data_IF_834510870164
#
_entry.id   IF_834510870164
#
_cell.length_a   1.000
_cell.length_b   1.000
_cell.length_c   1.000
_cell.angle_alpha   90.00
_cell.angle_beta   90.00
_cell.angle_gamma   90.00
#
_symmetry.space_group_name_H-M   'P 1'
#
loop_
_entity.id
_entity.type
_entity.pdbx_description
1 polymer ?
#
# COMPACT_ATOMS: atom_id res chain seq x y z
N UNK A 1 -13.51 2.06 24.78
CA UNK A 1 -13.27 3.20 23.75
C UNK A 1 -14.24 3.51 23.57
N UNK A 2 -14.97 4.82 23.96
CA UNK A 2 -16.19 5.42 23.37
C UNK A 2 -16.02 5.86 22.01
N UNK A 3 -17.14 5.69 21.66
CA UNK A 3 -17.42 6.30 19.73
C UNK A 3 -16.95 7.64 19.50
N UNK A 4 -17.17 8.40 20.59
CA UNK A 4 -16.84 9.73 20.41
C UNK A 4 -15.52 9.90 19.93
N UNK A 5 -14.97 9.60 21.12
CA UNK A 5 -12.87 9.62 21.11
C UNK A 5 -13.02 9.19 20.07
N UNK A 6 -13.30 7.66 19.82
CA UNK A 6 -12.53 6.97 18.23
C UNK A 6 -12.43 8.03 16.95
N UNK A 7 -13.69 8.63 16.71
CA UNK A 7 -13.90 9.93 15.73
C UNK A 7 -13.12 10.59 15.71
N UNK A 8 -13.12 11.21 16.82
CA UNK A 8 -11.95 12.26 16.95
C UNK A 8 -10.62 11.87 17.08
N UNK A 9 -10.09 10.81 17.05
CA UNK A 9 -8.81 10.76 17.04
C UNK A 9 -8.70 9.78 15.85
N UNK A 10 -9.39 9.49 14.89
CA UNK A 10 -9.46 9.15 13.53
C UNK A 10 -8.24 9.60 12.60
N UNK A 11 -8.68 10.90 12.82
CA UNK A 11 -7.55 12.03 11.73
C UNK A 11 -5.66 11.54 12.06
N UNK A 12 -5.39 11.37 13.30
CA UNK A 12 -4.58 11.10 13.90
C UNK A 12 -3.69 9.69 13.80
N UNK A 13 -4.71 8.57 13.93
CA UNK A 13 -4.18 7.12 13.34
C UNK A 13 -4.05 7.20 12.20
N UNK A 14 -5.14 7.87 11.16
CA UNK A 14 -4.68 7.97 9.58
C UNK A 14 -3.73 8.20 9.24
N UNK A 15 -2.79 9.46 9.63
CA UNK A 15 -1.87 9.88 9.42
C UNK A 15 -0.18 8.50 9.83
N UNK A 16 -0.40 7.48 10.40
CA UNK A 16 0.63 6.88 10.49
C UNK A 16 0.86 6.04 9.25
N UNK A 17 1.83 5.28 9.42
CA UNK A 17 2.08 4.26 8.41
C UNK A 17 1.16 3.01 8.44
N UNK A 18 0.28 2.77 7.06
CA UNK A 18 -0.60 2.01 7.48
C UNK A 18 -1.62 2.13 8.01
N UNK A 19 -1.59 3.42 8.41
CA UNK A 19 -3.21 4.26 9.67
C UNK A 19 -4.53 3.50 9.10
N UNK A 20 -4.85 4.30 7.76
CA UNK A 20 -6.11 4.12 7.00
C UNK A 20 -6.52 2.62 7.20
N UNK A 21 -5.42 1.75 6.87
CA UNK A 21 -5.54 0.65 6.89
C UNK A 21 -6.08 -0.40 7.93
N UNK A 22 -5.53 0.09 9.04
CA UNK A 22 -5.85 -0.66 10.39
C UNK A 22 -7.11 -0.05 10.85
N UNK A 23 -7.86 1.51 10.27
CA UNK A 23 -9.19 1.76 10.50
C UNK A 23 -9.92 1.27 10.02
N UNK A 24 -10.17 0.98 8.87
CA UNK A 24 -10.49 -0.44 7.91
C UNK A 24 -10.74 -1.77 8.57
N UNK A 25 -9.94 -2.24 9.20
CA UNK A 25 -10.30 -3.31 9.91
C UNK A 25 -10.97 -3.60 11.09
N UNK A 26 -10.09 -2.26 12.06
CA UNK A 26 -11.21 -1.79 13.47
C UNK A 26 -12.30 -1.42 12.48
N UNK A 27 -13.25 -0.77 12.00
CA UNK A 27 -14.33 -1.10 11.34
C UNK A 27 -14.93 -1.78 11.28
N UNK A 28 -14.39 -2.81 10.39
CA UNK A 28 -15.12 -4.25 10.05
C UNK A 28 -15.17 -4.96 11.30
N UNK A 29 -14.38 -4.82 12.13
CA UNK A 29 -13.99 -5.55 13.32
C UNK A 29 -15.10 -5.17 14.71
N UNK A 30 -15.69 -3.95 14.33
CA UNK A 30 -16.35 -3.26 15.36
C UNK A 30 -17.54 -3.51 14.90
N UNK A 31 -18.27 -3.85 13.23
CA UNK A 31 -19.42 -4.26 12.38
C UNK A 31 -19.79 -5.78 13.10
N UNK A 32 -18.63 -6.37 12.63
CA UNK A 32 -19.34 -7.80 13.31
C UNK A 32 -19.01 -8.44 14.83
N UNK A 33 -18.79 -6.92 15.94
CA UNK A 33 -18.70 -7.38 16.98
C UNK A 33 -20.18 -6.33 18.13
N UNK A 34 -20.91 -5.91 17.29
CA UNK A 34 -22.02 -5.03 17.54
C UNK A 34 -21.31 -3.92 18.50
N UNK A 35 -20.52 -3.50 17.89
CA UNK A 35 -19.84 -2.01 18.89
C UNK A 35 -19.87 -0.64 17.64
N UNK A 36 -20.48 -0.54 16.38
CA UNK A 36 -20.32 -0.02 15.47
C UNK A 36 -21.09 1.11 15.20
N UNK A 37 -22.64 0.78 15.96
CA UNK A 37 -23.78 1.60 16.13
C UNK A 37 -24.27 1.13 17.49
N UNK A 38 -25.19 1.97 18.11
CA UNK A 38 -26.24 1.57 19.26
C UNK A 38 -27.09 0.90 18.94
N UNK A 39 -27.48 -0.23 20.08
CA UNK A 39 -28.76 -0.99 19.84
C UNK A 39 -29.69 -0.15 19.94
N UNK A 40 -31.26 0.30 18.78
CA UNK A 40 -32.40 0.65 19.09
C UNK A 40 -33.82 -0.37 20.38
N UNK A 41 -34.32 1.11 20.22
CA UNK A 41 -35.56 0.14 20.74
C UNK A 41 -36.17 -0.23 20.12
N UNK A 42 -35.99 -0.01 18.70
CA UNK A 42 -37.30 -0.68 17.99
C UNK A 42 -36.92 -2.04 17.50
N UNK A 43 -34.99 -2.28 17.60
CA UNK A 43 -34.32 -3.37 17.02
C UNK A 43 -35.42 -4.59 18.15
N UNK A 44 -36.19 -5.21 17.15
CA UNK A 44 -36.19 -7.10 17.55
C UNK A 44 -34.83 -7.78 17.61
N UNK A 45 -35.52 -8.78 18.26
CA UNK A 45 -34.25 -9.65 18.57
C UNK A 45 -33.99 -10.36 17.34
N UNK A 46 -32.91 -11.44 17.19
CA UNK A 46 -32.41 -11.95 15.78
C UNK A 46 -33.55 -12.99 15.51
N UNK A 47 -34.08 -13.75 17.10
CA UNK A 47 -34.60 -14.75 16.71
C UNK A 47 -35.70 -14.93 15.40
N UNK A 48 -36.86 -14.08 15.32
CA UNK A 48 -37.23 -13.60 14.16
C UNK A 48 -36.90 -13.79 12.76
N UNK A 49 -35.75 -13.32 12.84
CA UNK A 49 -34.48 -13.24 11.36
C UNK A 49 -34.50 -14.52 11.40
N UNK A 50 -34.01 -15.92 12.37
CA UNK A 50 -33.34 -16.92 12.21
C UNK A 50 -34.71 -17.49 11.55
N UNK A 51 -36.15 -17.68 12.22
CA UNK A 51 -36.85 -18.27 12.04
C UNK A 51 -37.59 -18.20 10.26
N UNK A 52 -37.78 -16.48 10.01
CA UNK A 52 -37.63 -16.38 8.56
C UNK A 52 -36.97 -17.35 7.15
N UNK A 53 -35.25 -17.30 8.16
CA UNK A 53 -34.43 -17.51 7.48
C UNK A 53 -34.58 -19.42 6.98
N UNK A 54 -35.36 -20.17 8.42
CA UNK A 54 -35.58 -21.27 8.54
C UNK A 54 -37.12 -21.49 7.51
N UNK A 55 -37.95 -20.42 7.68
CA UNK A 55 -39.04 -20.36 6.76
C UNK A 55 -38.67 -20.96 5.07
N UNK A 56 -37.86 -19.86 4.48
CA UNK A 56 -37.77 -20.00 3.33
C UNK A 56 -36.61 -20.96 2.90
N UNK A 57 -36.11 -21.40 4.04
CA UNK A 57 -35.00 -22.79 3.44
C UNK A 57 -36.10 -23.78 3.45
N UNK A 58 -36.91 -24.05 4.08
CA UNK A 58 -38.35 -25.07 3.62
C UNK A 58 -38.77 -24.58 2.05
N UNK A 59 -39.61 -23.56 2.36
CA UNK A 59 -39.93 -22.95 1.20
C UNK A 59 -39.03 -23.37 -0.54
N UNK A 60 -37.86 -23.54 -0.21
CA UNK A 60 -37.32 -23.83 -1.48
C UNK A 60 -36.83 -25.32 -1.39
N UNK A 61 -36.79 -26.15 -0.15
CA UNK A 61 -36.50 -27.31 -0.09
C UNK A 61 -37.59 -27.83 -1.23
N UNK A 62 -39.03 -27.09 -0.80
CA UNK A 62 -40.09 -27.87 -1.57
C UNK A 62 -39.71 -27.44 -3.35
N UNK A 63 -39.26 -26.66 -3.46
CA UNK A 63 -39.23 -26.34 -4.67
C UNK A 63 -38.56 -27.37 -5.23
N UNK A 64 -38.79 -27.96 -6.80
CA UNK A 64 -38.12 -28.83 -7.24
C UNK A 64 -36.75 -28.97 -7.99
N UNK A 65 -35.99 -28.96 -7.37
CA UNK A 65 -34.77 -29.20 -8.03
C UNK A 65 -33.61 -28.18 -7.43
N UNK A 66 -33.76 -27.60 -6.34
CA UNK A 66 -32.91 -26.74 -5.30
C UNK A 66 -32.24 -27.69 -4.51
N UNK A 67 -31.17 -27.58 -4.50
CA UNK A 67 -30.17 -28.99 -3.68
C UNK A 67 -29.68 -27.93 -2.27
N UNK A 68 -30.03 -27.76 -1.26
CA UNK A 68 -29.46 -27.03 0.04
C UNK A 68 -28.90 -27.74 0.64
N UNK A 69 -27.72 -27.57 1.50
CA UNK A 69 -26.67 -28.31 2.29
C UNK A 69 -27.93 -28.50 3.33
N UNK A 70 -27.23 -30.09 4.04
CA UNK A 70 -28.10 -30.38 5.16
C UNK A 70 -28.16 -29.67 6.26
N UNK A 71 -29.41 -29.35 7.12
CA UNK A 71 -29.46 -28.34 8.36
C UNK A 71 -28.11 -29.13 9.29
N UNK A 72 -27.47 -27.57 9.55
CA UNK A 72 -26.34 -27.71 10.40
C UNK A 72 -26.66 -27.29 11.73
N UNK A 73 -25.74 -28.27 12.99
CA UNK A 73 -26.25 -27.86 14.45
C UNK A 73 -26.33 -26.74 14.48
N UNK A 74 -26.90 -26.30 15.97
CA UNK A 74 -26.53 -25.32 16.22
C UNK A 74 -25.27 -24.52 16.70
N UNK A 75 -25.09 -23.53 16.97
CA UNK A 75 -23.79 -22.98 17.60
C UNK A 75 -23.66 -22.56 19.01
N UNK A 76 -22.17 -23.37 19.55
CA UNK A 76 -22.32 -23.19 20.59
C UNK A 76 -21.66 -21.88 21.03
N UNK A 77 -22.68 -20.92 21.75
CA UNK A 77 -21.68 -19.26 22.01
C UNK A 77 -20.93 -19.15 23.01
N UNK A 78 -20.60 -20.11 23.85
CA UNK A 78 -19.63 -20.07 24.65
C UNK A 78 -18.10 -20.56 24.10
N UNK A 79 -17.71 -21.18 23.41
CA UNK A 79 -17.01 -21.56 22.48
C UNK A 79 -16.07 -20.55 21.11
N UNK A 80 -17.08 -19.25 21.64
CA UNK A 80 -16.81 -18.13 20.17
C UNK A 80 -15.34 -17.18 21.22
N UNK A 81 -14.74 -17.15 20.83
CA UNK A 81 -13.15 -16.06 21.01
C UNK A 81 -13.48 -14.91 21.22
N UNK A 82 -14.54 -14.66 20.30
CA UNK A 82 -15.29 -12.93 19.98
C UNK A 82 -16.78 -13.15 21.07
N UNK A 83 -17.06 -11.63 22.13
CA UNK A 83 -18.42 -11.82 21.93
C UNK A 83 -19.26 -10.88 21.77
N UNK A 84 -20.59 -10.47 21.18
CA UNK A 84 -21.59 -10.22 20.45
C UNK A 84 -22.34 -9.80 21.79
N UNK A 85 -23.38 -8.43 21.40
CA UNK A 85 -24.71 -8.49 22.01
C UNK A 85 -25.83 -9.71 21.95
N UNK A 86 -26.44 -9.41 23.20
CA UNK A 86 -27.13 -10.99 23.78
C UNK A 86 -28.38 -11.14 22.35
N UNK A 87 -28.82 -10.19 22.25
CA UNK A 87 -29.83 -9.94 21.16
C UNK A 87 -29.54 -10.44 19.80
N UNK A 88 -28.24 -10.75 19.00
CA UNK A 88 -27.66 -11.67 18.21
C UNK A 88 -27.31 -13.18 18.69
N UNK A 89 -27.60 -14.03 17.61
CA UNK A 89 -26.88 -15.00 17.16
C UNK A 89 -26.09 -15.74 16.88
N UNK A 90 -25.39 -16.83 16.99
CA UNK A 90 -24.72 -17.22 16.54
C UNK A 90 -25.29 -18.56 15.54
N UNK A 91 -24.55 -18.38 13.67
CA UNK A 91 -25.79 -19.44 13.32
C UNK A 91 -24.44 -19.58 11.77
N UNK A 92 -24.53 -21.12 11.66
CA UNK A 92 -23.57 -21.35 10.52
C UNK A 92 -23.97 -20.90 9.40
N UNK A 93 -22.61 -20.93 8.50
CA UNK A 93 -23.16 -20.12 7.16
C UNK A 93 -23.53 -21.15 6.41
N UNK A 94 -23.98 -22.49 6.50
CA UNK A 94 -24.48 -23.13 5.57
C UNK A 94 -25.89 -23.12 5.85
N UNK A 95 -26.29 -22.81 7.17
CA UNK A 95 -27.93 -22.59 7.22
C UNK A 95 -28.25 -21.16 6.97
N UNK A 96 -27.18 -20.27 6.35
CA UNK A 96 -27.79 -18.64 5.97
C UNK A 96 -28.13 -19.16 4.36
N UNK A 97 -27.60 -19.85 4.00
CA UNK A 97 -26.96 -19.94 2.31
C UNK A 97 -28.16 -21.04 1.48
N UNK A 98 -28.50 -20.84 0.63
CA UNK A 98 -29.44 -21.92 -0.42
C UNK A 98 -28.10 -22.14 -1.62
N UNK A 99 -26.66 -21.65 -0.99
CA UNK A 99 -25.33 -22.35 -2.26
C UNK A 99 -24.17 -21.85 -1.69
N UNK A 100 -23.31 -22.66 -0.93
CA UNK A 100 -21.79 -22.73 -1.27
C UNK A 100 -21.21 -23.61 -2.21
N UNK A 101 -20.85 -23.52 -2.98
CA UNK A 101 -19.93 -24.03 -4.41
C UNK A 101 -19.00 -23.16 -5.10
N UNK A 102 -18.15 -24.10 -4.72
CA UNK A 102 -16.72 -23.56 -6.03
C UNK A 102 -17.21 -24.33 -6.59
N UNK A 103 -16.34 -23.19 -8.12
CA UNK A 103 -16.55 -23.66 -9.76
C UNK A 103 -16.05 -24.42 -10.07
N UNK A 104 -15.94 -24.51 -11.56
CA UNK A 104 -15.19 -25.64 -12.12
C UNK A 104 -14.19 -25.05 -13.38
N UNK A 105 -13.12 -25.63 -13.73
CA UNK A 105 -13.00 -25.56 -14.53
C UNK A 105 -13.20 -26.45 -16.33
N UNK A 106 -13.84 -25.93 -17.32
CA UNK A 106 -13.67 -26.53 -18.55
C UNK A 106 -12.80 -27.44 -18.89
N UNK A 107 -13.16 -28.83 -19.05
CA UNK A 107 -12.14 -29.35 -20.07
C UNK A 107 -11.05 -29.17 -21.18
N UNK A 108 -9.93 -28.55 -21.10
CA UNK A 108 -9.03 -28.15 -22.26
C UNK A 108 -8.33 -26.79 -21.47
N UNK A 109 -9.03 -26.38 -20.76
CA UNK A 109 -7.84 -25.39 -20.05
C UNK A 109 -8.30 -23.51 -20.82
N UNK A 110 -7.38 -23.43 -21.34
CA UNK A 110 -6.86 -22.24 -21.65
C UNK A 110 -7.23 -21.87 -23.27
N UNK A 111 -7.82 -23.46 -24.03
CA UNK A 111 -7.68 -23.52 -24.94
C UNK A 111 -10.10 -23.63 -25.32
N UNK A 112 -10.42 -23.35 -24.45
CA UNK A 112 -11.55 -23.59 -24.33
C UNK A 112 -12.15 -21.77 -24.36
N UNK A 113 -11.61 -21.04 -24.11
CA UNK A 113 -11.25 -19.63 -23.57
C UNK A 113 -11.72 -19.34 -25.69
N UNK A 114 -13.14 -18.08 -25.63
CA UNK A 114 -13.33 -17.88 -26.97
C UNK A 114 -13.41 -16.40 -26.80
N UNK A 115 -12.72 -15.78 -27.76
CA UNK A 115 -13.06 -14.12 -27.87
C UNK A 115 -14.20 -13.16 -27.43
N UNK A 116 -15.02 -13.48 -27.59
CA UNK A 116 -17.13 -13.06 -27.53
C UNK A 116 -17.59 -14.40 -27.00
N UNK A 117 -18.25 -13.77 -25.44
CA UNK A 117 -19.16 -15.43 -25.17
C UNK A 117 -19.20 -14.80 -23.48
N UNK A 118 -19.38 -15.66 -22.43
CA UNK A 118 -20.26 -15.84 -21.58
C UNK A 118 -18.49 -15.49 -20.60
N UNK A 119 -18.84 -14.57 -19.65
CA UNK A 119 -17.46 -14.38 -18.77
C UNK A 119 -17.67 -15.29 -17.58
N UNK A 120 -16.06 -15.65 -17.98
CA UNK A 120 -15.37 -16.61 -17.10
C UNK A 120 -14.43 -16.63 -16.17
N UNK A 121 -14.70 -15.78 -14.45
CA UNK A 121 -14.14 -15.13 -13.72
C UNK A 121 -13.36 -16.15 -12.97
N UNK A 122 -12.39 -16.09 -13.14
CA UNK A 122 -11.23 -16.49 -12.17
C UNK A 122 -10.41 -15.64 -11.01
N UNK A 123 -9.49 -16.04 -10.30
CA UNK A 123 -9.35 -15.95 -8.72
C UNK A 123 -9.13 -14.20 -9.18
N UNK A 124 -8.30 -14.18 -10.11
CA UNK A 124 -7.72 -12.14 -10.19
C UNK A 124 -9.23 -11.55 -10.76
N UNK A 125 -10.09 -11.86 -11.32
CA UNK A 125 -11.44 -10.93 -11.05
C UNK A 125 -11.90 -10.38 -9.72
N UNK A 126 -11.76 -11.28 -8.85
CA UNK A 126 -12.11 -11.20 -7.46
C UNK A 126 -11.63 -10.40 -6.41
N UNK A 127 -11.89 -9.11 -6.55
CA UNK A 127 -11.49 -8.15 -5.16
C UNK A 127 -12.13 -7.71 -4.45
N UNK A 128 -11.54 -7.27 -2.70
CA UNK A 128 -12.35 -6.90 -2.21
C UNK A 128 -13.17 -5.53 -2.28
N UNK A 129 -13.25 -5.00 -3.13
CA UNK A 129 -13.69 -3.88 -3.70
C UNK A 129 -15.12 -3.79 -4.49
N UNK A 130 -15.00 -5.29 -5.60
CA UNK A 130 -15.98 -5.67 -6.23
C UNK A 130 -15.02 -6.72 -7.38
N UNK A 131 -16.06 -6.77 -8.48
CA UNK A 131 -15.30 -7.58 -9.23
C UNK A 131 -14.76 -7.07 -10.61
N UNK A 132 -13.74 -7.26 -11.05
CA UNK A 132 -13.10 -7.24 -12.61
C UNK A 132 -12.98 -7.51 -13.38
N UNK A 133 -13.27 -7.00 -14.51
CA UNK A 133 -13.82 -7.37 -15.68
C UNK A 133 -12.87 -7.16 -17.09
N UNK A 134 -11.39 -6.55 -16.44
CA UNK A 134 -10.88 -5.69 -17.85
C UNK A 134 -9.61 -7.26 -18.49
N UNK A 135 -9.61 -8.16 -17.92
CA UNK A 135 -8.93 -9.24 -18.36
C UNK A 135 -9.75 -10.86 -17.84
N UNK A 136 -11.04 -10.80 -18.10
CA UNK A 136 -11.88 -11.17 -18.24
C UNK A 136 -11.69 -12.28 -19.41
N UNK A 137 -11.72 -13.65 -19.17
CA UNK A 137 -11.63 -14.81 -20.29
C UNK A 137 -13.26 -14.84 -20.57
N UNK A 138 -13.65 -15.22 -22.11
CA UNK A 138 -15.34 -16.12 -22.25
C UNK A 138 -15.11 -17.45 -22.53
N UNK A 139 -16.20 -17.72 -22.44
CA UNK A 139 -16.54 -19.06 -22.68
C UNK A 139 -17.88 -19.17 -23.49
N UNK A 140 -18.04 -20.43 -24.53
CA UNK A 140 -19.23 -20.15 -25.13
C UNK A 140 -20.41 -20.69 -24.37
N UNK A 141 -22.02 -20.19 -24.78
CA UNK A 141 -23.00 -20.52 -24.57
C UNK A 141 -23.36 -22.27 -23.96
N UNK A 142 -22.56 -22.64 -24.71
CA UNK A 142 -22.88 -24.30 -24.58
C UNK A 142 -22.11 -25.26 -23.56
N UNK A 143 -20.73 -24.02 -23.09
CA UNK A 143 -19.96 -24.45 -22.11
C UNK A 143 -20.68 -23.91 -20.51
N UNK A 144 -21.08 -22.52 -21.12
CA UNK A 144 -22.04 -22.16 -20.30
C UNK A 144 -23.27 -22.75 -19.92
N UNK A 145 -23.87 -23.80 -20.70
CA UNK A 145 -25.25 -24.69 -20.40
C UNK A 145 -24.76 -25.59 -20.02
N UNK A 146 -23.74 -26.24 -19.89
CA UNK A 146 -22.89 -27.53 -19.35
C UNK A 146 -22.61 -26.99 -17.82
N UNK A 147 -22.13 -26.08 -17.68
CA UNK A 147 -21.50 -25.56 -16.48
C UNK A 147 -22.78 -24.99 -15.70
N UNK A 148 -23.99 -25.23 -15.79
CA UNK A 148 -24.78 -24.23 -14.85
C UNK A 148 -25.17 -24.46 -13.45
N UNK A 149 -24.27 -25.29 -12.95
CA UNK A 149 -24.10 -24.97 -11.41
C UNK A 149 -23.26 -24.04 -10.78
N UNK A 150 -22.07 -23.39 -11.57
CA UNK A 150 -21.24 -22.37 -11.54
C UNK A 150 -21.63 -20.92 -11.96
N UNK A 151 -23.10 -20.53 -12.40
CA UNK A 151 -23.73 -19.70 -13.08
C UNK A 151 -24.01 -18.63 -11.47
N UNK A 152 -23.19 -17.00 -11.96
CA UNK A 152 -23.26 -16.44 -11.10
C UNK A 152 -24.85 -15.32 -11.25
N UNK A 153 -25.39 -15.27 -10.44
CA UNK A 153 -26.79 -14.39 -10.24
C UNK A 153 -26.28 -12.98 -9.79
N UNK A 154 -26.82 -12.29 -9.88
CA UNK A 154 -26.70 -10.64 -8.97
C UNK A 154 -26.93 -11.29 -7.77
N UNK A 155 -26.23 -10.25 -6.62
CA UNK A 155 -26.15 -10.51 -5.41
C UNK A 155 -25.82 -11.67 -4.94
N UNK A 156 -25.01 -12.41 -5.63
CA UNK A 156 -24.04 -13.65 -5.46
C UNK A 156 -22.64 -13.21 -4.26
N UNK A 157 -22.44 -13.82 -3.45
CA UNK A 157 -21.46 -13.57 -2.99
C UNK A 157 -20.04 -14.39 -3.35
N UNK A 158 -19.28 -13.77 -4.01
CA UNK A 158 -17.67 -14.42 -4.34
C UNK A 158 -16.50 -14.43 -3.72
N UNK A 159 -16.44 -15.76 -3.25
CA UNK A 159 -15.04 -15.68 -2.78
C UNK A 159 -14.09 -16.24 -2.97
N UNK A 160 -12.64 -15.58 -2.79
CA UNK A 160 -11.57 -16.75 -3.44
C UNK A 160 -11.16 -17.41 -2.24
N UNK A 161 -11.23 -19.18 -2.86
CA UNK A 161 -10.75 -20.23 -1.83
C UNK A 161 -9.74 -20.61 -2.25
N UNK A 162 -8.32 -20.01 -2.53
CA UNK A 162 -6.97 -20.68 -3.18
C UNK A 162 -6.00 -19.74 -3.10
N UNK A 163 -4.74 -19.86 -3.32
CA UNK A 163 -3.59 -19.52 -3.53
C UNK A 163 -3.10 -18.06 -2.65
N UNK A 164 -2.49 -16.87 -3.57
CA UNK A 164 -2.18 -15.75 -3.20
C UNK A 164 -3.53 -14.35 -2.97
N UNK A 165 -4.95 -15.40 -3.14
CA UNK A 165 -5.98 -14.24 -3.30
C UNK A 165 -6.69 -14.81 -2.55
N UNK A 166 -6.18 -16.28 -1.25
CA UNK A 166 -7.77 -16.64 -0.91
C UNK A 166 -7.91 -15.75 0.50
N UNK A 167 -9.21 -15.08 0.64
CA UNK A 167 -9.93 -14.64 1.45
C UNK A 167 -10.25 -13.30 0.45
N UNK A 168 -9.73 -12.91 -0.84
CA UNK A 168 -10.46 -11.82 -1.54
C UNK A 168 -12.17 -12.31 -1.67
N UNK A 169 -13.16 -11.50 -1.65
CA UNK A 169 -14.78 -11.94 -1.43
C UNK A 169 -15.13 -10.27 -2.38
N UNK A 170 -16.07 -10.34 -2.83
CA UNK A 170 -16.81 -9.36 -3.80
C UNK A 170 -18.38 -10.07 -3.85
N UNK A 171 -19.20 -8.99 -3.67
CA UNK A 171 -20.75 -9.03 -4.47
C UNK A 171 -20.88 -9.12 -5.83
N UNK A 172 -21.28 -9.73 -6.17
CA UNK A 172 -21.65 -9.36 -7.77
C UNK A 172 -23.29 -8.53 -7.62
N UNK A 173 -22.71 -7.74 -8.56
CA UNK A 173 -23.30 -6.45 -8.85
C UNK A 173 -25.09 -6.43 -9.53
N UNK A 174 -26.29 -5.58 -9.57
CA UNK A 174 -26.98 -5.88 -9.54
C UNK A 174 -27.79 -6.14 -11.06
N UNK A 175 -26.98 -5.78 -11.96
CA UNK A 175 -26.56 -5.60 -13.33
C UNK A 175 -25.60 -6.43 -13.77
N UNK A 176 -25.32 -7.34 -13.24
CA UNK A 176 -24.04 -8.46 -13.71
C UNK A 176 -24.39 -9.32 -14.67
N UNK A 177 -23.40 -9.07 -15.27
CA UNK A 177 -24.01 -10.37 -17.00
C UNK A 177 -23.77 -11.81 -16.27
N UNK A 178 -24.23 -12.66 -16.86
CA UNK A 178 -24.23 -14.05 -17.14
C UNK A 178 -23.08 -14.33 -17.11
N UNK A 179 -22.41 -15.24 -16.37
CA UNK A 179 -21.37 -15.15 -15.68
C UNK A 179 -20.85 -16.74 -15.42
N UNK A 180 -20.00 -17.49 -15.36
CA UNK A 180 -19.03 -18.87 -14.67
C UNK A 180 -18.16 -18.56 -13.79
N UNK A 181 -17.65 -19.14 -12.49
CA UNK A 181 -16.67 -19.25 -11.69
C UNK A 181 -15.55 -20.19 -12.10
N UNK A 182 -14.70 -20.30 -12.07
CA UNK A 182 -13.49 -21.38 -12.09
C UNK A 182 -13.65 -21.36 -10.47
N UNK A 183 -12.62 -23.24 -10.53
CA UNK A 183 -12.64 -24.10 -9.00
C UNK A 183 -12.31 -23.04 -8.17
N UNK A 184 -11.25 -21.52 -8.48
CA UNK A 184 -10.81 -21.41 -7.28
C UNK A 184 -11.92 -19.83 -6.38
N UNK A 185 -12.98 -20.29 -6.96
CA UNK A 185 -13.56 -19.18 -6.70
C UNK A 185 -15.21 -20.23 -6.22
N UNK A 186 -15.48 -19.44 -4.81
CA UNK A 186 -16.65 -20.16 -4.64
C UNK A 186 -17.74 -18.75 -4.70
N UNK A 187 -19.13 -19.65 -4.73
CA UNK A 187 -20.29 -18.53 -5.00
C UNK A 187 -20.87 -19.06 -3.26
N UNK A 188 -21.39 -17.79 -2.67
CA UNK A 188 -21.72 -18.32 -1.42
C UNK A 188 -23.07 -17.10 -1.73
N UNK A 189 -24.37 -17.75 -1.74
CA UNK A 189 -25.71 -17.73 -2.02
C UNK A 189 -26.28 -16.90 -0.89
N UNK A 190 -26.99 -16.45 -0.35
CA UNK A 190 -27.77 -16.15 1.24
C UNK A 190 -29.38 -16.55 0.48
N UNK A 191 -29.85 -17.06 1.64
CA UNK A 191 -31.65 -17.27 1.22
C UNK A 191 -32.04 -16.07 1.65
N UNK A 192 -31.82 -15.27 2.32
CA UNK A 192 -32.63 -13.87 2.27
C UNK A 192 -31.17 -12.78 1.70
N UNK A 193 -31.49 -12.46 0.72
CA UNK A 193 -30.42 -11.07 -0.36
C UNK A 193 -30.43 -10.01 0.72
N UNK A 194 -31.28 -9.54 1.41
CA UNK A 194 -30.95 -8.43 2.68
C UNK A 194 -30.07 -8.77 3.33
N UNK A 195 -29.50 -10.00 3.61
CA UNK A 195 -28.47 -10.26 4.88
C UNK A 195 -27.12 -10.27 3.94
N UNK A 196 -27.00 -9.85 2.78
CA UNK A 196 -25.55 -10.27 2.06
C UNK A 196 -24.08 -9.59 2.35
N UNK A 197 -24.92 -7.99 2.08
CA UNK A 197 -24.11 -7.13 2.82
C UNK A 197 -23.71 -7.24 4.45
N UNK A 198 -24.03 -7.49 4.84
CA UNK A 198 -23.88 -7.93 6.55
C UNK A 198 -22.81 -9.00 6.18
N UNK A 199 -22.93 -10.35 5.81
CA UNK A 199 -22.31 -11.22 5.39
C UNK A 199 -20.94 -11.04 4.69
N UNK A 200 -20.96 -10.34 3.39
CA UNK A 200 -20.05 -9.83 3.07
C UNK A 200 -18.73 -8.69 3.80
N UNK A 201 -19.28 -8.15 4.84
CA UNK A 201 -18.53 -7.52 5.84
C UNK A 201 -17.92 -8.22 6.98
N UNK A 202 -18.74 -9.64 7.17
CA UNK A 202 -18.22 -11.01 7.91
C UNK A 202 -17.09 -11.20 7.31
N UNK A 203 -17.41 -11.75 6.07
CA UNK A 203 -16.56 -12.30 5.36
C UNK A 203 -14.50 -11.50 5.10
N UNK A 204 -15.14 -9.96 5.27
CA UNK A 204 -13.73 -9.58 4.94
C UNK A 204 -13.06 -8.79 6.14
N UNK A 205 -13.84 -8.69 7.24
CA UNK A 205 -13.40 -8.74 8.59
C UNK A 205 -12.40 -9.55 9.04
N UNK A 206 -11.58 -8.92 9.95
CA UNK A 206 -10.21 -9.83 10.56
C UNK A 206 -11.11 -10.95 11.45
N UNK A 207 -11.85 -10.91 11.64
CA UNK A 207 -13.05 -12.40 12.56
C UNK A 207 -12.94 -13.24 11.54
N UNK A 208 -13.49 -13.08 10.09
CA UNK A 208 -13.65 -13.95 9.15
C UNK A 208 -12.60 -14.62 8.70
N UNK A 209 -12.04 -12.88 7.88
CA UNK A 209 -10.19 -13.50 7.74
C UNK A 209 -9.61 -14.83 8.35
N UNK A 210 -9.39 -14.50 9.93
CA UNK A 210 -9.14 -15.66 10.56
C UNK A 210 -9.54 -16.67 10.47
N UNK A 211 -10.98 -16.97 10.36
CA UNK A 211 -11.41 -18.25 9.85
C UNK A 211 -11.19 -18.79 8.84
N UNK A 212 -11.24 -17.85 7.30
CA UNK A 212 -10.45 -18.09 6.47
C UNK A 212 -8.94 -19.06 6.27
N UNK A 213 -7.80 -18.33 7.39
CA UNK A 213 -6.96 -18.40 7.06
C UNK A 213 -6.84 -20.00 8.04
N UNK A 214 -7.58 -19.49 9.02
CA UNK A 214 -6.83 -20.14 10.05
C UNK A 214 -7.60 -21.91 9.86
N UNK A 215 -8.30 -22.04 8.76
CA UNK A 215 -9.24 -23.72 8.52
C UNK A 215 -8.46 -23.76 7.06
N UNK A 216 -7.57 -23.63 6.66
CA UNK A 216 -7.09 -24.24 5.42
C UNK A 216 -6.74 -25.14 5.93
N UNK A 217 -7.04 -26.35 5.14
CA UNK A 217 -6.59 -27.91 5.27
C UNK A 217 -5.27 -28.45 4.97
N UNK A 218 -4.47 -28.06 5.49
CA UNK A 218 -3.11 -28.65 5.57
C UNK A 218 -2.07 -28.55 4.61
N UNK A 219 -1.21 -28.70 4.38
CA UNK A 219 0.02 -28.25 3.62
C UNK A 219 0.21 -28.61 2.46
N UNK A 220 -0.95 -29.95 1.91
CA UNK A 220 -1.19 -30.36 0.66
C UNK A 220 -2.50 -30.07 -0.38
N UNK A 221 -3.46 -29.37 0.70
CA UNK A 221 -4.41 -29.44 0.03
C UNK A 221 -4.53 -27.50 -0.13
N UNK A 222 -4.20 -26.90 -1.24
CA UNK A 222 -4.80 -25.89 -1.21
C UNK A 222 -5.78 -25.20 -1.73
N UNK A 223 -6.45 -25.31 -0.42
CA UNK A 223 -7.89 -24.53 -0.47
C UNK A 223 -8.87 -24.95 0.68
N UNK A 224 -9.54 -23.82 0.67
CA UNK A 224 -10.62 -23.71 1.23
C UNK A 224 -12.29 -24.51 1.02
N UNK A 225 -11.96 -25.31 1.87
CA UNK A 225 -13.22 -26.68 0.99
C UNK A 225 -14.47 -25.94 1.36
N UNK A 226 -16.08 -26.59 0.52
CA UNK A 226 -17.29 -25.90 0.84
C UNK A 226 -17.69 -26.60 2.21
N UNK A 227 -17.49 -27.62 2.70
CA UNK A 227 -17.75 -28.35 4.02
C UNK A 227 -17.02 -27.83 4.83
N UNK A 228 -15.86 -26.79 5.00
CA UNK A 228 -15.05 -26.00 5.89
C UNK A 228 -15.94 -24.48 5.69
N UNK A 229 -16.16 -23.77 4.63
CA UNK A 229 -17.58 -22.94 4.57
C UNK A 229 -18.45 -22.82 5.42
N UNK A 230 -19.09 -24.15 5.15
CA UNK A 230 -20.40 -24.19 5.83
C UNK A 230 -20.68 -23.90 7.58
N UNK A 231 -19.51 -24.61 7.93
CA UNK A 231 -18.87 -24.35 9.00
C UNK A 231 -18.50 -23.28 10.02
N UNK A 232 -18.32 -22.13 9.37
CA UNK A 232 -18.02 -20.73 9.53
C UNK A 232 -19.44 -20.57 10.82
N UNK A 233 -19.31 -19.72 11.59
CA UNK A 233 -20.08 -19.16 12.83
C UNK A 233 -20.25 -17.55 12.43
N UNK A 234 -21.24 -17.01 12.21
CA UNK A 234 -21.22 -16.23 11.50
C UNK A 234 -22.57 -15.19 12.42
N UNK A 235 -21.88 -14.00 13.43
CA UNK A 235 -22.85 -13.18 13.88
C UNK A 235 -23.83 -13.07 13.36
N UNK A 236 -25.39 -13.07 13.94
CA UNK A 236 -26.25 -12.60 13.04
C UNK A 236 -27.02 -11.62 14.05
N UNK A 237 -27.32 -10.40 13.94
CA UNK A 237 -28.13 -9.43 13.71
C UNK A 237 -29.28 -9.31 13.62
N UNK A 238 -29.98 -8.67 13.92
CA UNK A 238 -31.71 -8.54 13.54
C UNK A 238 -31.77 -7.75 12.11
N UNK A 239 -32.11 -7.73 11.67
CA UNK A 239 -32.02 -6.91 10.39
C UNK A 239 -32.18 -5.61 9.53
N UNK A 240 -33.31 -4.61 10.69
CA UNK A 240 -32.94 -3.29 10.82
C UNK A 240 -31.66 -3.27 11.27
N UNK A 241 -30.85 -3.91 12.23
CA UNK A 241 -29.61 -3.00 12.60
C UNK A 241 -28.35 -3.77 11.72
N UNK A 242 -28.89 -4.56 10.69
CA UNK A 242 -27.50 -5.11 9.90
C UNK A 242 -27.82 -3.86 8.78
N UNK A 243 -28.87 -3.67 8.29
CA UNK A 243 -28.59 -2.08 7.14
C UNK A 243 -27.91 -0.94 8.37
N UNK A 244 -28.31 -0.78 9.35
CA UNK A 244 -27.69 0.21 10.31
C UNK A 244 -26.36 0.40 10.18
N UNK A 245 -25.86 -1.01 10.39
CA UNK A 245 -24.47 -1.37 10.32
C UNK A 245 -23.72 -0.92 9.07
N UNK A 246 -24.44 -1.76 7.74
CA UNK A 246 -23.70 -1.34 6.33
C UNK A 246 -23.79 -0.62 6.30
N UNK A 247 -25.14 0.58 6.38
CA UNK A 247 -24.78 2.34 6.23
C UNK A 247 -23.53 2.27 6.85
N UNK A 248 -22.91 2.29 8.24
CA UNK A 248 -22.75 3.16 8.71
C UNK A 248 -21.09 2.61 8.19
N UNK A 249 -21.02 1.46 7.98
CA UNK A 249 -19.40 0.82 7.86
C UNK A 249 -18.86 1.82 6.26
N UNK A 250 -20.29 1.68 5.05
CA UNK A 250 -20.12 2.29 3.96
C UNK A 250 -19.80 3.74 4.24
N UNK A 251 -20.41 4.74 4.80
CA UNK A 251 -19.89 6.36 5.25
C UNK A 251 -18.40 5.85 5.67
N UNK A 252 -17.81 5.57 7.25
CA UNK A 252 -16.61 5.32 7.40
C UNK A 252 -15.61 4.65 5.85
N UNK A 253 -16.01 3.73 5.04
CA UNK A 253 -15.28 3.96 4.27
C UNK A 253 -15.15 4.78 3.39
N UNK A 254 -15.67 5.30 3.08
CA UNK A 254 -15.79 6.25 2.12
C UNK A 254 -15.25 7.65 3.00
N UNK A 255 -14.98 7.92 4.35
CA UNK A 255 -14.11 8.33 5.00
C UNK A 255 -12.22 8.07 4.56
N UNK A 256 -12.15 7.13 5.09
CA UNK A 256 -10.82 6.05 4.74
C UNK A 256 -10.41 6.72 3.46
N UNK A 257 -11.55 6.31 2.43
CA UNK A 257 -11.11 6.50 0.82
C UNK A 257 -10.42 7.89 0.78
N UNK A 258 -11.07 8.89 1.29
CA UNK A 258 -10.81 10.39 1.20
C UNK A 258 -9.70 10.73 1.62
N UNK A 259 -9.14 10.31 3.52
CA UNK A 259 -8.04 10.38 4.00
C UNK A 259 -6.91 9.74 2.95
N UNK A 260 -7.19 8.71 2.61
CA UNK A 260 -5.95 7.83 1.45
C UNK A 260 -5.68 8.91 0.39
N UNK A 261 -6.74 9.33 -0.58
CA UNK A 261 -6.50 10.16 -1.95
C UNK A 261 -5.38 11.49 -1.14
N UNK A 262 -5.75 12.15 0.19
CA UNK A 262 -5.36 13.27 0.41
C UNK A 262 -4.10 12.90 0.92
N UNK A 263 -3.43 11.72 1.64
CA UNK A 263 -2.12 11.23 1.91
C UNK A 263 -1.73 10.89 0.61
N UNK A 264 -1.96 10.52 -0.54
CA UNK A 264 -1.07 10.43 -1.73
C UNK A 264 -1.07 11.46 -2.52
N UNK A 265 -1.88 12.24 -2.34
CA UNK A 265 -1.67 13.39 -3.02
C UNK A 265 -0.31 14.60 -2.04
N UNK A 266 -0.40 14.40 -0.91
CA UNK A 266 0.49 15.32 0.16
C UNK A 266 1.91 14.60 -0.81
N UNK A 267 1.89 13.39 -0.46
CA UNK A 267 2.73 12.83 -0.96
C UNK A 267 3.44 12.74 -2.33
N UNK A 268 2.79 13.27 -3.61
CA UNK A 268 3.42 13.56 -4.50
C UNK A 268 4.02 15.04 -4.70
N UNK A 269 3.01 15.76 -3.64
CA UNK A 269 3.34 17.59 -3.69
C UNK A 269 4.71 17.91 -3.29
N UNK A 270 5.06 16.67 -1.48
CA UNK A 270 6.15 17.21 -1.30
C UNK A 270 7.73 17.02 -1.81
N UNK A 271 7.62 16.37 -2.26
CA UNK A 271 9.09 16.71 -3.71
C UNK A 271 8.96 18.13 -4.40
N UNK A 272 8.12 18.00 -4.78
CA UNK A 272 7.90 19.33 -5.41
C UNK A 272 8.41 20.32 -4.89
N UNK A 273 7.85 20.81 -3.39
CA UNK A 273 7.42 21.88 -2.06
C UNK A 273 8.78 21.62 -2.27
N UNK A 274 9.76 20.34 -1.73
CA UNK A 274 11.34 20.56 -1.48
C UNK A 274 12.52 21.01 -2.44
N UNK A 275 11.84 20.66 -3.76
CA UNK A 275 12.04 21.42 -4.83
C UNK A 275 12.50 23.04 -4.87
N UNK A 276 11.29 22.91 -4.89
CA UNK A 276 10.57 24.42 -5.00
C UNK A 276 11.28 25.49 -3.67
N UNK A 277 11.05 24.80 -2.42
CA UNK A 277 12.77 25.15 -1.26
C UNK A 277 14.10 25.37 -1.88
N UNK A 278 14.51 24.27 -2.03
CA UNK A 278 15.53 24.62 -2.94
C UNK A 278 16.11 25.53 -4.10
N UNK A 279 15.38 25.51 -5.01
CA UNK A 279 15.24 25.96 -6.15
C UNK A 279 15.88 28.12 -5.34
N UNK A 280 14.88 28.42 -4.53
CA UNK A 280 14.35 29.38 -3.63
C UNK A 280 15.47 29.58 -2.80
N UNK A 281 16.22 28.75 -2.06
CA UNK A 281 17.22 28.35 -1.18
C UNK A 281 18.88 28.98 -2.24
N UNK A 282 18.77 28.17 -3.36
CA UNK A 282 20.27 28.56 -4.26
C UNK A 282 19.63 30.30 -4.98
N UNK A 283 18.32 30.62 -5.28
CA UNK A 283 18.80 32.17 -5.87
C UNK A 283 18.83 33.30 -4.98
N UNK A 284 18.35 32.84 -3.41
CA UNK A 284 18.51 33.93 -2.36
C UNK A 284 18.93 32.96 -1.06
N UNK A 285 20.35 32.75 -0.70
CA UNK A 285 20.59 32.03 0.09
C UNK A 285 20.79 32.82 1.63
N UNK A 286 19.60 33.17 2.03
CA UNK A 286 18.84 33.80 3.32
C UNK A 286 18.49 32.99 4.55
N UNK A 287 18.81 32.85 5.67
CA UNK A 287 18.22 32.36 7.15
C UNK A 287 16.79 32.05 6.58
N UNK A 288 16.43 32.81 6.25
CA UNK A 288 14.78 32.16 6.22
C UNK A 288 14.65 31.33 5.00
N UNK A 289 15.08 31.24 3.51
CA UNK A 289 15.15 30.23 2.54
C UNK A 289 15.83 29.08 3.33
N UNK A 290 16.95 29.07 3.66
CA UNK A 290 17.29 27.96 4.32
C UNK A 290 16.63 27.12 5.44
N UNK A 291 15.70 27.83 6.20
CA UNK A 291 14.98 27.37 7.40
C UNK A 291 13.67 26.46 6.64
N UNK A 292 13.29 27.15 5.20
CA UNK A 292 12.45 26.47 4.61
C UNK A 292 12.73 25.24 3.97
N UNK A 293 14.05 24.83 3.71
CA UNK A 293 14.34 23.70 3.45
C UNK A 293 13.61 22.64 4.38
N UNK A 294 13.79 22.64 5.46
CA UNK A 294 13.60 21.92 6.55
C UNK A 294 11.98 21.87 7.25
N UNK A 295 11.32 22.41 6.73
CA UNK A 295 9.83 23.14 7.22
C UNK A 295 8.20 21.91 6.97
N UNK A 296 9.17 21.46 5.80
CA UNK A 296 8.06 19.88 5.95
C UNK A 296 8.74 19.03 5.51
N UNK A 297 8.16 17.99 5.71
CA UNK A 297 9.24 16.92 5.98
C UNK A 297 9.00 16.15 4.82
N UNK A 298 9.93 16.31 3.67
CA UNK A 298 10.69 15.77 2.60
C UNK A 298 11.96 15.54 3.12
N UNK A 299 12.35 14.49 3.71
CA UNK A 299 13.51 14.51 3.27
C UNK A 299 14.57 14.87 2.37
N UNK A 300 14.83 16.10 2.34
CA UNK A 300 16.46 16.48 1.86
C UNK A 300 17.19 15.33 2.41
N UNK A 301 17.91 14.74 1.12
CA UNK A 301 18.95 13.59 1.52
C UNK A 301 20.06 14.62 1.96
N UNK A 302 21.02 13.95 3.03
CA UNK A 302 21.93 15.02 3.78
C UNK A 302 22.90 15.14 2.50
N UNK A 303 23.10 13.70 1.62
CA UNK A 303 23.88 14.39 0.18
C UNK A 303 23.06 15.98 -0.40
N UNK A 304 22.45 15.77 -0.61
CA UNK A 304 21.48 16.82 -1.20
C UNK A 304 22.04 18.13 -1.15
N UNK A 305 21.58 18.23 0.36
CA UNK A 305 21.85 19.37 1.45
C UNK A 305 23.34 19.93 1.15
N UNK A 306 24.03 18.60 1.15
CA UNK A 306 25.64 19.28 1.40
C UNK A 306 26.10 19.87 -0.13
N UNK A 307 25.83 19.08 -1.30
CA UNK A 307 26.35 19.31 -2.73
C UNK A 307 25.57 21.22 -3.01
N UNK A 308 24.51 21.57 -2.35
CA UNK A 308 23.58 22.53 -2.85
C UNK A 308 24.61 23.53 -1.42
N UNK A 309 25.02 23.17 -0.12
CA UNK A 309 25.76 24.45 0.75
C UNK A 309 27.03 24.68 -0.12
N UNK A 310 27.66 23.50 -1.08
CA UNK A 310 28.80 23.36 -1.44
C UNK A 310 28.58 24.58 -2.99
N UNK A 311 27.40 24.29 -3.72
CA UNK A 311 27.57 25.28 -4.86
C UNK A 311 27.23 26.84 -4.28
N UNK A 312 26.60 26.80 -3.28
CA UNK A 312 26.74 28.72 -2.69
C UNK A 312 27.69 29.03 -2.10
N UNK A 313 28.46 27.98 -1.47
CA UNK A 313 29.65 28.76 -1.07
C UNK A 313 30.30 28.90 -2.27
N UNK A 314 30.95 28.43 -2.95
CA UNK A 314 31.30 28.58 -4.27
C UNK A 314 30.92 30.03 -5.13
N UNK A 315 29.57 29.92 -5.10
CA UNK A 315 29.19 31.26 -5.43
C UNK A 315 29.04 32.42 -4.57
N UNK A 316 29.94 32.15 -3.47
CA UNK A 316 30.56 33.18 -2.62
C UNK A 316 29.29 33.92 -1.67
N UNK A 317 27.72 33.51 -1.58
CA UNK A 317 26.66 33.90 -1.02
C UNK A 317 26.44 33.45 0.24
N UNK A 318 27.38 32.12 0.77
CA UNK A 318 27.10 31.80 2.33
C UNK A 318 27.68 32.99 3.77
N UNK A 319 28.09 33.80 3.33
CA UNK A 319 29.07 35.07 4.12
C UNK A 319 29.16 36.54 3.32
N UNK A 320 28.70 37.44 3.95
CA UNK A 320 29.17 38.65 3.68
C UNK A 320 30.48 38.69 3.78
N UNK A 321 30.97 40.00 2.78
CA UNK A 321 32.40 40.06 2.84
C UNK A 321 32.82 40.70 4.54
N UNK A 322 33.69 39.87 4.96
CA UNK A 322 34.45 40.84 6.05
C UNK A 322 35.17 41.84 5.65
N UNK A 323 35.22 42.74 6.89
CA UNK A 323 36.20 44.17 6.68
C UNK A 323 37.54 43.80 6.63
N UNK A 324 38.15 42.52 7.25
CA UNK A 324 39.23 41.92 7.41
C UNK A 324 39.52 41.27 5.85
N UNK A 325 38.63 40.69 5.04
CA UNK A 325 39.20 39.93 3.97
C UNK A 325 40.07 40.44 3.02
N UNK A 326 41.54 39.61 2.57
CA UNK A 326 41.94 40.46 1.61
C UNK A 326 41.42 40.92 0.59
N UNK A 327 41.49 40.98 -0.54
CA UNK A 327 40.84 40.99 -2.28
C UNK A 327 41.57 39.67 -2.82
N UNK A 328 41.22 39.63 -3.59
CA UNK A 328 41.41 38.47 -4.69
C UNK A 328 42.85 38.84 -5.13
N UNK A 329 42.84 40.11 -5.46
CA UNK A 329 43.61 40.70 -6.35
C UNK A 329 45.35 40.59 -5.53
N UNK A 330 45.01 40.94 -4.55
CA UNK A 330 46.19 41.35 -3.50
C UNK A 330 46.73 39.71 -3.00
N UNK A 331 45.76 38.95 -3.17
CA UNK A 331 46.57 37.36 -2.91
C UNK A 331 47.32 36.87 -3.59
N UNK A 332 46.65 37.43 -5.46
CA UNK A 332 47.35 36.78 -6.22
C UNK A 332 48.15 37.79 -6.50
N UNK A 333 48.50 38.84 -6.55
CA UNK A 333 49.72 39.15 -6.13
C UNK A 333 50.94 38.61 -5.11
N UNK A 334 50.53 38.28 -4.07
CA UNK A 334 51.69 37.56 -3.46
C UNK A 334 51.77 36.59 -3.54
N UNK A 335 50.54 35.64 -4.40
CA UNK A 335 50.95 34.19 -5.21
C UNK A 335 52.04 34.41 -6.03
N UNK A 336 51.41 35.62 -6.92
CA UNK A 336 52.73 36.02 -8.14
C UNK A 336 54.20 36.28 -7.58
N UNK A 337 54.15 36.84 -6.59
CA UNK A 337 55.43 36.95 -6.12
C UNK A 337 56.03 35.74 -5.35
N UNK A 338 55.54 34.56 -4.50
CA UNK A 338 56.16 33.53 -3.96
C UNK A 338 56.14 32.73 -5.54
N UNK A 339 55.38 32.52 -6.27
CA UNK A 339 56.08 31.81 -7.53
C UNK A 339 57.20 31.97 -8.45
N UNK A 340 57.51 33.93 -7.92
CA UNK A 340 59.18 34.38 -8.79
C UNK A 340 60.14 33.76 -7.56
N UNK A 341 60.04 34.08 -6.18
CA UNK A 341 60.86 33.88 -5.46
C UNK A 341 61.48 32.44 -5.17
N UNK A 342 60.41 31.03 -5.34
CA UNK A 342 60.73 29.72 -5.64
C UNK A 342 60.89 29.99 -7.26
N UNK A 343 60.72 30.30 -8.20
CA UNK A 343 61.53 29.86 -9.58
C UNK A 343 62.86 30.29 -9.79
N UNK A 344 63.16 31.57 -8.77
CA UNK A 344 64.63 32.44 -8.57
C UNK A 344 65.78 31.14 -7.63
N UNK A 345 64.80 30.76 -6.83
CA UNK A 345 65.41 29.95 -5.89
C UNK A 345 65.15 28.43 -6.80
N UNK A 346 65.12 28.16 -7.77
CA UNK A 346 65.14 26.94 -8.60
C UNK A 346 64.62 26.01 -8.08
N UNK A 347 63.40 26.14 -7.56
CA UNK A 347 62.18 24.97 -6.49
C UNK A 347 61.28 25.39 -7.45
N UNK A 348 61.10 26.09 -8.32
CA UNK A 348 60.26 25.57 -9.60
C UNK A 348 61.00 25.49 -11.28
N UNK A 349 60.66 24.78 -11.76
CA UNK A 349 61.28 24.74 -13.15
C UNK A 349 60.91 25.84 -14.49
N UNK A 350 59.84 26.21 -13.64
CA UNK A 350 59.03 27.18 -14.82
C UNK A 350 58.24 28.24 -14.36
N UNK A 351 57.58 29.25 -14.63
CA UNK A 351 56.13 29.92 -14.21
C UNK A 351 55.60 30.00 -15.45
N UNK A 352 54.45 29.19 -15.56
CA UNK A 352 53.80 28.94 -16.50
C UNK A 352 52.55 30.57 -16.69
N UNK A 353 52.69 30.89 -17.79
CA UNK A 353 51.36 31.58 -18.46
C UNK A 353 49.97 31.01 -18.54
N UNK A 354 49.25 31.22 -17.48
CA UNK A 354 47.81 30.79 -17.53
C UNK A 354 47.03 32.00 -17.84
N UNK A 355 45.55 31.69 -18.76
CA UNK A 355 44.55 32.64 -17.93
C UNK A 355 44.06 33.47 -17.67
N UNK A 356 44.03 34.90 -17.55
CA UNK A 356 43.70 36.07 -16.81
C UNK A 356 42.99 35.53 -15.48
N UNK A 357 42.97 35.82 -14.62
CA UNK A 357 41.86 35.76 -13.77
C UNK A 357 40.59 36.57 -13.85
N UNK A 358 39.11 35.75 -13.82
CA UNK A 358 38.21 36.55 -13.78
C UNK A 358 37.57 37.04 -12.78
N UNK A 359 37.02 38.52 -12.45
CA UNK A 359 36.26 38.83 -11.00
C UNK A 359 35.16 38.36 -11.61
N UNK A 360 34.34 37.40 -10.21
CA UNK A 360 33.21 36.84 -10.33
C UNK A 360 32.07 37.94 -9.23
N UNK A 361 30.65 37.88 -9.31
CA UNK A 361 29.81 39.46 -8.38
C UNK A 361 30.35 38.70 -6.78
N UNK A 362 30.41 39.31 -6.07
CA UNK A 362 30.58 39.36 -4.28
C UNK A 362 31.96 39.15 -4.47
N UNK A 363 32.84 39.81 -4.91
CA UNK A 363 34.55 40.05 -4.57
C UNK A 363 34.89 38.23 -4.30
N UNK A 364 34.59 37.88 -5.29
CA UNK A 364 35.33 36.48 -5.89
C UNK A 364 35.86 36.69 -7.01
N UNK A 365 37.11 35.89 -7.06
CA UNK A 365 37.96 35.63 -8.59
C UNK A 365 37.68 34.05 -8.76
N UNK A 366 37.03 34.07 -10.28
CA UNK A 366 38.01 32.55 -10.58
C UNK A 366 39.48 32.61 -11.53
N UNK A 367 40.09 31.16 -10.77
CA UNK A 367 41.65 31.73 -11.49
C UNK A 367 41.50 29.93 -12.06
N UNK A 368 42.77 29.72 -12.82
CA UNK A 368 42.83 28.32 -13.25
C UNK A 368 44.00 27.99 -12.08
N UNK A 369 43.53 26.38 -11.85
CA UNK A 369 43.86 25.67 -10.64
C UNK A 369 45.52 25.83 -10.25
N UNK A 370 46.21 25.52 -11.67
CA UNK A 370 47.35 25.59 -11.89
C UNK A 370 47.89 27.15 -11.55
N UNK A 371 47.73 28.05 -11.35
CA UNK A 371 48.42 29.41 -10.95
C UNK A 371 48.15 29.18 -9.58
N UNK A 372 47.18 28.52 -8.99
CA UNK A 372 47.71 28.73 -7.26
C UNK A 372 47.65 27.51 -6.46
N UNK A 373 47.90 26.86 -7.16
CA UNK A 373 48.32 25.22 -6.73
C UNK A 373 49.70 24.67 -7.90
N UNK A 374 50.77 23.98 -6.87
CA UNK A 374 51.03 23.41 -7.98
C UNK A 374 50.74 21.70 -7.88
N UNK A 375 50.70 21.58 -9.64
CA UNK A 375 49.83 20.31 -9.78
C UNK A 375 50.95 18.91 -10.15
N UNK A 376 50.85 18.27 -8.97
CA UNK A 376 52.38 17.12 -9.18
C UNK A 376 51.39 15.82 -9.76
N UNK A 377 51.89 15.32 -10.82
CA UNK A 377 51.24 13.78 -10.97
C UNK A 377 51.65 13.44 -10.34
N UNK A 378 51.11 12.01 -9.83
CA UNK A 378 51.97 10.91 -9.10
C UNK A 378 53.00 10.10 -9.85
N UNK A 379 53.97 9.41 -9.94
CA UNK A 379 54.97 8.54 -10.78
C UNK A 379 54.40 7.63 -10.56
N UNK A 380 53.95 6.66 -12.06
CA UNK A 380 53.94 5.37 -11.76
C UNK A 380 54.71 4.24 -11.09
N UNK A 381 54.73 3.76 -9.92
CA UNK A 381 55.98 2.50 -9.84
C UNK A 381 55.82 1.23 -10.70
N UNK A 382 57.32 0.97 -10.74
CA UNK A 382 57.09 -0.70 -11.83
C UNK A 382 56.73 -1.56 -10.62
N UNK A 383 56.03 -2.49 -10.75
CA UNK A 383 56.41 -3.69 -9.31
C UNK A 383 57.40 -4.30 -8.85
N UNK A 384 58.59 -3.61 -9.35
CA UNK A 384 60.10 -4.17 -8.56
C UNK A 384 60.40 -2.94 -7.72
N UNK A 385 59.48 -1.88 -8.17
CA UNK A 385 59.83 0.11 -7.11
C UNK A 385 59.40 -0.17 -5.86
N UNK A 386 58.34 -0.95 -5.80
CA UNK A 386 57.68 -0.79 -4.00
C UNK A 386 57.83 -2.48 -3.04
N UNK A 387 57.48 -2.56 -2.05
CA UNK A 387 57.44 -3.86 -1.07
C UNK A 387 56.11 -3.73 -0.72
N UNK A 388 55.89 -4.33 0.27
CA UNK A 388 54.95 -5.03 1.19
C UNK A 388 55.34 -4.90 2.83
N UNK A 389 56.50 -4.87 2.66
CA UNK A 389 57.10 -4.51 3.96
C UNK A 389 57.30 -2.98 4.64
N UNK A 390 57.09 -2.99 6.27
CA UNK A 390 56.48 -1.73 6.93
C UNK A 390 58.19 -0.86 7.08
N UNK A 391 59.15 -1.39 6.22
CA UNK A 391 60.36 -0.21 6.25
C UNK A 391 60.63 0.42 5.55
N UNK A 392 59.36 0.45 4.56
CA UNK A 392 59.47 2.05 3.15
C UNK A 392 58.50 3.26 3.68
N UNK A 393 58.77 4.09 2.85
CA UNK A 393 57.77 5.20 2.00
C UNK A 393 56.59 4.60 1.87
N UNK A 394 55.37 5.16 2.81
CA UNK A 394 53.98 4.70 2.26
C UNK A 394 54.27 5.27 1.04
N UNK A 395 53.59 4.20 -0.07
CA UNK A 395 52.79 4.54 -1.36
C UNK A 395 51.61 4.65 -1.46
N UNK A 396 50.56 5.30 -1.98
CA UNK A 396 49.54 5.43 -2.36
C UNK A 396 49.11 5.07 -3.92
N UNK A 397 48.87 3.76 -3.71
CA UNK A 397 48.36 2.85 -5.10
C UNK A 397 46.87 2.93 -6.05
N UNK A 398 45.94 3.95 -5.73
CA UNK A 398 45.02 4.12 -6.12
C UNK A 398 42.96 4.56 -5.34
N UNK A 399 42.42 4.31 -6.33
CA UNK A 399 41.54 5.43 -5.54
C UNK A 399 41.02 4.89 -3.78
N UNK A 400 40.91 3.37 -3.79
CA UNK A 400 40.70 2.48 -2.91
C UNK A 400 41.19 3.05 -1.72
N UNK A 401 42.28 3.56 -1.63
CA UNK A 401 42.94 4.20 -0.42
C UNK A 401 42.56 5.95 -0.02
N UNK A 402 41.70 6.30 -0.79
CA UNK A 402 41.39 7.78 -0.93
C UNK A 402 40.22 7.82 0.03
#
# INVERSE_FOLDING_TARGET
MNEVTFLQNFKYVANAPNGVQRIRELVLQLATTGRLVPRLASDEDSESLVEAISNERERLADEAGVRLTSQLPECDSASQSVSVPGHWRWIRLGNLTSKIGSGSTPRGGSKVYVRDGIPFLRSQNIWNDGVRLDDVVFISAETHAKMRNTHVFPNDILLNITGASLGRCAIAPFDFPAANVSQHVTIIRPLLTETRLFLHICLLSPFGQGMIWGRQVGMAREGLSKRVLEQFEIPLPPLKEQKRIVAKVDELMRLCDRLEAQQQEREKLLPLLSLANHDRFIASPKPANFKAMFRESGTLLPSALRQTLLEVALQGQLLPPSIGDSRPVELLQEIEQIQLASFSARELNEVKTLPTPTETTGGYCTVSLGRIARIISGQHLLPAEYTSKADGIPYITGPAEF
#
